data_IF_879593390251
#
_entry.id   IF_879593390251
#
_cell.length_a   1.000
_cell.length_b   1.000
_cell.length_c   1.000
_cell.angle_alpha   90.00
_cell.angle_beta   90.00
_cell.angle_gamma   90.00
#
_symmetry.space_group_name_H-M   'P 1'
#
loop_
_entity.id
_entity.type
_entity.pdbx_description
1 polymer ?
#
# COMPACT_ATOMS: atom_id res chain seq x y z
N UNK A 1 -60.09 2.92 58.08
CA UNK A 1 -60.28 4.12 56.89
C UNK A 1 -60.50 5.34 57.30
N UNK A 2 -59.27 6.16 57.47
CA UNK A 2 -58.91 7.91 57.87
C UNK A 2 -59.86 8.43 56.49
N UNK A 3 -60.80 9.20 56.82
CA UNK A 3 -61.43 10.18 55.51
C UNK A 3 -60.53 11.29 55.80
N UNK A 4 -59.13 11.61 54.64
CA UNK A 4 -58.79 12.78 54.90
C UNK A 4 -59.78 13.83 53.68
N UNK A 5 -60.07 15.00 53.69
CA UNK A 5 -60.56 15.47 52.90
C UNK A 5 -60.33 16.45 52.00
N UNK A 6 -58.58 16.81 52.42
CA UNK A 6 -57.88 17.87 51.97
C UNK A 6 -56.71 17.00 51.41
N UNK A 7 -56.30 15.73 51.14
CA UNK A 7 -55.36 15.34 50.02
C UNK A 7 -56.32 13.78 49.88
N UNK A 8 -55.82 13.57 48.23
CA UNK A 8 -56.49 12.42 47.74
C UNK A 8 -55.55 11.73 47.00
N UNK A 9 -55.25 10.14 48.32
CA UNK A 9 -53.84 9.89 48.11
C UNK A 9 -54.48 8.96 46.82
N UNK A 10 -55.36 8.62 46.27
CA UNK A 10 -55.84 7.48 45.31
C UNK A 10 -54.94 8.30 44.00
N UNK A 11 -55.86 9.67 44.02
CA UNK A 11 -55.29 10.49 42.71
C UNK A 11 -54.10 10.68 42.83
N UNK A 12 -53.13 11.13 43.81
CA UNK A 12 -51.86 11.27 43.95
C UNK A 12 -50.66 9.55 43.25
N UNK A 13 -51.20 9.11 43.38
CA UNK A 13 -51.09 8.08 42.93
C UNK A 13 -51.01 7.58 41.77
N UNK A 14 -51.92 7.46 41.31
CA UNK A 14 -52.81 7.57 39.94
C UNK A 14 -51.77 8.59 38.65
N UNK A 15 -51.78 9.61 39.71
CA UNK A 15 -50.79 11.18 38.88
C UNK A 15 -49.16 10.39 38.58
N UNK A 16 -48.78 9.92 40.08
CA UNK A 16 -47.03 9.37 39.92
C UNK A 16 -47.17 8.15 38.81
N UNK A 17 -47.87 7.49 38.78
CA UNK A 17 -47.84 6.51 37.53
C UNK A 17 -47.99 6.63 36.67
N UNK A 18 -48.41 8.04 36.29
CA UNK A 18 -48.55 8.36 34.87
C UNK A 18 -47.18 8.99 34.79
N UNK A 19 -46.45 9.57 35.56
CA UNK A 19 -45.51 10.02 35.44
C UNK A 19 -44.10 8.87 35.17
N UNK A 20 -44.67 8.08 35.87
CA UNK A 20 -43.72 6.45 35.62
C UNK A 20 -43.98 6.34 33.83
N UNK A 21 -44.79 5.95 33.94
CA UNK A 21 -44.91 5.66 31.81
C UNK A 21 -45.15 6.80 31.13
N UNK A 22 -45.49 8.10 31.36
CA UNK A 22 -44.86 9.35 30.86
C UNK A 22 -43.00 8.80 30.61
N UNK A 23 -42.26 8.56 31.62
CA UNK A 23 -41.02 8.65 31.12
C UNK A 23 -40.20 7.52 30.53
N UNK A 24 -41.03 6.18 30.55
CA UNK A 24 -40.73 5.09 29.94
C UNK A 24 -40.99 5.18 28.50
N UNK A 25 -42.08 5.52 28.74
CA UNK A 25 -42.75 6.06 27.21
C UNK A 25 -41.70 6.81 26.15
N UNK A 26 -40.84 7.47 26.84
CA UNK A 26 -40.41 8.87 26.39
C UNK A 26 -38.95 8.28 26.31
N UNK A 27 -38.72 7.42 27.08
CA UNK A 27 -37.03 6.58 26.58
C UNK A 27 -37.54 5.71 25.68
N UNK A 28 -38.36 5.10 25.33
CA UNK A 28 -38.60 4.04 24.70
C UNK A 28 -38.68 5.37 22.63
N UNK A 29 -39.24 6.01 23.09
CA UNK A 29 -38.86 6.86 21.96
C UNK A 29 -37.97 7.02 21.53
N UNK A 30 -36.87 7.46 22.32
CA UNK A 30 -35.77 8.10 22.28
C UNK A 30 -35.07 6.32 21.93
N UNK A 31 -34.97 5.60 22.46
CA UNK A 31 -34.40 4.36 21.81
C UNK A 31 -34.93 4.24 20.55
N UNK A 32 -35.92 4.08 20.05
CA UNK A 32 -36.75 4.06 18.86
C UNK A 32 -36.20 4.90 17.83
N UNK A 33 -36.10 6.58 18.22
CA UNK A 33 -35.60 7.13 16.93
C UNK A 33 -34.05 7.71 17.10
N UNK A 34 -33.33 7.31 17.73
CA UNK A 34 -32.04 6.59 17.50
C UNK A 34 -31.93 5.25 17.18
N UNK A 35 -32.78 3.94 17.06
CA UNK A 35 -32.47 2.63 16.95
C UNK A 35 -31.24 2.23 17.55
N UNK A 36 -30.70 2.67 18.66
CA UNK A 36 -29.60 2.29 20.07
C UNK A 36 -30.42 2.41 21.01
N UNK A 37 -29.73 0.87 21.54
CA UNK A 37 -30.27 0.53 23.44
C UNK A 37 -30.06 1.20 24.37
N UNK A 38 -28.46 1.63 24.05
CA UNK A 38 -27.73 2.19 25.07
C UNK A 38 -27.73 3.91 24.63
N UNK A 39 -28.40 4.95 24.45
CA UNK A 39 -28.33 6.35 24.28
C UNK A 39 -27.82 7.55 25.34
N UNK A 40 -27.39 6.79 26.50
CA UNK A 40 -26.19 7.49 27.45
C UNK A 40 -25.83 7.02 28.48
N UNK A 41 -24.70 7.28 29.25
CA UNK A 41 -24.21 6.33 30.14
C UNK A 41 -24.61 6.16 31.20
N UNK A 42 -26.19 7.05 31.37
CA UNK A 42 -27.31 6.56 32.55
C UNK A 42 -27.54 5.20 31.66
N UNK A 43 -28.10 4.63 31.24
CA UNK A 43 -28.37 3.49 30.61
C UNK A 43 -27.74 2.05 30.71
N UNK A 44 -26.41 1.98 30.57
CA UNK A 44 -25.57 1.17 31.04
C UNK A 44 -24.28 1.78 30.40
N UNK A 45 -23.32 2.45 31.96
CA UNK A 45 -22.21 2.55 31.39
C UNK A 45 -21.01 1.53 31.43
N UNK A 46 -21.30 0.57 31.51
CA UNK A 46 -20.27 -0.14 30.80
C UNK A 46 -20.60 -1.33 29.20
N UNK A 47 -21.62 -0.54 29.19
CA UNK A 47 -21.85 -1.38 27.29
C UNK A 47 -21.43 0.03 26.20
N UNK A 48 -21.99 1.45 26.91
CA UNK A 48 -21.26 2.12 26.61
C UNK A 48 -19.40 2.35 26.14
N UNK A 49 -19.11 2.10 27.50
CA UNK A 49 -17.40 2.07 27.09
C UNK A 49 -17.05 0.92 26.38
N UNK A 50 -17.54 -0.31 26.37
CA UNK A 50 -17.07 -1.38 25.33
C UNK A 50 -17.73 -1.03 23.87
N UNK A 51 -18.74 -0.09 23.51
CA UNK A 51 -19.15 0.04 22.65
C UNK A 51 -18.21 1.39 21.67
N UNK A 52 -18.07 2.23 22.67
CA UNK A 52 -17.15 3.37 22.01
C UNK A 52 -15.68 2.86 22.02
N UNK A 53 -14.77 2.21 22.81
CA UNK A 53 -13.91 0.82 22.33
C UNK A 53 -13.85 0.23 20.66
N UNK A 54 -14.84 -0.96 20.95
CA UNK A 54 -15.17 -1.08 19.53
C UNK A 54 -15.26 -0.30 18.26
N UNK A 55 -16.39 1.20 18.79
CA UNK A 55 -16.11 2.17 17.78
C UNK A 55 -15.03 2.57 17.18
N UNK A 56 -14.04 3.04 18.04
CA UNK A 56 -12.61 3.30 17.71
C UNK A 56 -11.93 1.99 16.55
N UNK A 57 -12.09 0.92 17.47
CA UNK A 57 -11.49 -0.14 16.79
C UNK A 57 -12.10 -0.27 15.27
N UNK A 58 -13.60 -0.40 14.97
CA UNK A 58 -13.94 0.11 13.75
C UNK A 58 -13.34 1.00 12.78
N UNK A 59 -13.31 1.99 13.55
CA UNK A 59 -12.61 3.78 12.85
C UNK A 59 -11.17 3.28 12.29
N UNK A 60 -10.37 2.80 13.89
CA UNK A 60 -8.81 2.35 13.08
C UNK A 60 -9.07 1.31 11.77
N UNK A 61 -9.62 0.44 12.17
CA UNK A 61 -9.29 -0.56 11.14
C UNK A 61 -9.91 -0.31 9.71
N UNK A 62 -11.13 1.00 9.59
CA UNK A 62 -11.02 1.68 8.41
C UNK A 62 -10.26 2.42 7.56
N UNK A 63 -9.37 3.38 8.66
CA UNK A 63 -8.14 3.86 8.27
C UNK A 63 -6.93 2.82 7.49
N UNK A 64 -6.90 1.31 8.46
CA UNK A 64 -6.03 0.54 8.27
C UNK A 64 -6.03 0.41 7.21
N UNK A 65 -7.62 0.03 6.78
CA UNK A 65 -7.45 -0.64 5.19
C UNK A 65 -7.11 0.62 3.84
N UNK A 66 -7.30 1.95 4.14
CA UNK A 66 -7.02 2.73 3.29
C UNK A 66 -5.27 2.91 3.28
N UNK A 67 -4.57 2.90 4.41
CA UNK A 67 -2.78 2.68 4.40
C UNK A 67 -3.07 1.06 3.80
N UNK A 68 -3.47 0.15 3.37
CA UNK A 68 -3.15 -0.73 3.22
C UNK A 68 -3.43 -0.48 1.48
N UNK A 69 -4.58 -0.07 0.91
CA UNK A 69 -4.97 0.31 -0.24
C UNK A 69 -3.60 1.30 -1.18
N UNK A 70 -3.29 2.64 0.10
CA UNK A 70 -2.31 3.12 -0.50
C UNK A 70 -0.45 2.32 -1.12
N UNK A 71 -0.48 1.75 0.35
CA UNK A 71 0.66 0.64 -0.10
C UNK A 71 0.51 -0.09 -1.64
N UNK A 72 -1.04 -0.96 -1.80
CA UNK A 72 -0.76 -1.65 -2.89
C UNK A 72 -0.51 -0.47 -4.59
N UNK A 73 -1.36 0.09 -4.46
CA UNK A 73 -1.15 1.62 -5.29
C UNK A 73 0.77 2.13 -5.31
N UNK A 74 1.29 2.42 -4.09
CA UNK A 74 2.49 2.44 -4.65
C UNK A 74 3.44 1.12 -4.69
N UNK A 75 3.17 -0.21 -4.53
CA UNK A 75 3.91 -0.89 -4.94
C UNK A 75 3.75 -0.95 -6.22
N UNK A 76 2.30 -1.44 -6.78
CA UNK A 76 2.08 -1.09 -8.49
C UNK A 76 2.61 -0.56 -9.27
N UNK A 77 2.92 0.74 -8.58
CA UNK A 77 3.78 2.29 -9.35
C UNK A 77 4.98 1.74 -9.52
N UNK A 78 6.01 0.84 -8.70
CA UNK A 78 7.03 0.20 -8.61
C UNK A 78 7.26 -0.58 -9.56
N UNK A 79 6.47 -1.61 -8.98
CA UNK A 79 5.90 -2.93 -9.87
C UNK A 79 6.04 -2.67 -11.79
N UNK A 80 5.05 -1.21 -12.36
CA UNK A 80 4.99 -1.12 -13.12
C UNK A 80 6.57 -0.67 -14.07
N UNK A 81 7.09 0.49 -13.06
CA UNK A 81 8.65 0.83 -13.23
C UNK A 81 9.64 -0.32 -13.93
N UNK A 82 9.44 -1.27 -12.97
CA UNK A 82 10.36 -2.37 -13.04
C UNK A 82 10.21 -3.47 -14.15
N UNK A 83 9.04 -3.34 -14.87
CA UNK A 83 8.49 -3.56 -15.91
C UNK A 83 8.83 -3.42 -16.93
N UNK A 84 9.11 -1.84 -17.03
CA UNK A 84 9.73 -0.82 -18.20
C UNK A 84 11.30 -1.20 -18.18
N UNK A 85 11.61 -1.78 -16.74
CA UNK A 85 13.29 -1.64 -16.82
C UNK A 85 13.75 -3.01 -17.62
N UNK A 86 12.60 -3.78 -17.26
CA UNK A 86 12.77 -5.61 -17.95
C UNK A 86 13.17 -5.44 -19.36
N UNK A 87 11.95 -4.50 -20.05
CA UNK A 87 11.44 -4.96 -21.07
C UNK A 87 12.68 -4.01 -21.85
N UNK A 88 13.28 -2.90 -21.40
CA UNK A 88 14.29 -2.33 -22.06
C UNK A 88 15.67 -2.99 -22.03
N UNK A 89 16.27 -3.81 -20.64
CA UNK A 89 16.87 -4.51 -20.64
C UNK A 89 17.15 -5.79 -21.93
N UNK A 90 15.41 -6.57 -21.78
CA UNK A 90 15.48 -7.48 -23.06
C UNK A 90 15.68 -6.80 -24.24
N UNK A 91 15.39 -5.86 -24.77
CA UNK A 91 15.75 -4.76 -26.04
C UNK A 91 17.23 -4.72 -25.82
N UNK A 92 18.24 -4.61 -24.95
CA UNK A 92 19.38 -4.78 -24.70
C UNK A 92 19.81 -5.99 -25.06
N UNK A 93 19.71 -6.85 -24.69
CA UNK A 93 20.01 -8.59 -24.87
C UNK A 93 19.76 -8.36 -26.30
N UNK A 94 18.86 -8.13 -26.62
CA UNK A 94 18.54 -8.46 -28.53
C UNK A 94 19.52 -7.81 -29.68
N UNK A 95 19.59 -6.46 -28.61
CA UNK A 95 20.87 -5.68 -29.38
C UNK A 95 22.57 -6.32 -29.45
N UNK A 96 22.51 -7.12 -28.01
CA UNK A 96 23.46 -7.67 -27.40
C UNK A 96 24.40 -9.53 -28.61
N UNK A 97 22.93 -9.61 -28.87
CA UNK A 97 23.12 -11.10 -29.53
C UNK A 97 23.18 -10.44 -31.11
N UNK A 98 22.14 -9.66 -31.51
CA UNK A 98 22.47 -9.26 -32.50
C UNK A 98 23.88 -8.71 -33.60
N UNK A 99 24.91 -8.11 -32.33
CA UNK A 99 25.66 -7.61 -32.00
C UNK A 99 26.94 -8.72 -32.53
N UNK A 100 26.90 -9.82 -32.04
CA UNK A 100 27.97 -10.93 -31.94
C UNK A 100 27.44 -11.59 -33.41
N UNK A 101 26.55 -11.29 -34.34
CA UNK A 101 26.28 -11.97 -35.48
C UNK A 101 27.67 -11.65 -36.57
N UNK A 102 28.38 -12.50 -36.78
CA UNK A 102 29.52 -12.26 -37.49
C UNK A 102 29.61 -11.61 -38.57
N UNK A 103 28.62 -11.57 -39.16
CA UNK A 103 28.64 -10.56 -40.70
C UNK A 103 28.40 -9.14 -40.24
N UNK A 104 28.49 -8.35 -39.22
CA UNK A 104 27.80 -7.12 -38.84
C UNK A 104 29.46 -6.59 -38.83
N UNK A 105 29.77 -5.30 -39.70
CA UNK A 105 31.00 -4.26 -39.50
C UNK A 105 30.75 -4.11 -38.33
N UNK A 106 32.44 -2.89 -38.11
CA UNK A 106 32.42 -2.22 -37.29
C UNK A 106 31.50 -1.08 -36.84
N UNK A 107 31.71 -0.40 -38.06
CA UNK A 107 30.33 0.66 -38.19
C UNK A 107 28.94 0.13 -37.84
N UNK A 108 28.27 -0.68 -37.99
CA UNK A 108 26.99 -1.61 -37.62
C UNK A 108 26.91 -2.18 -35.96
N UNK A 109 27.93 -2.59 -35.65
CA UNK A 109 27.96 -2.36 -34.24
C UNK A 109 28.13 -1.22 -33.44
N UNK A 110 28.80 0.47 -33.49
CA UNK A 110 29.10 1.42 -33.64
C UNK A 110 27.10 2.02 -33.36
N UNK A 111 26.51 1.82 -34.69
CA UNK A 111 25.08 1.89 -34.41
C UNK A 111 24.03 1.74 -33.47
N UNK A 112 24.77 -0.29 -32.94
CA UNK A 112 23.89 -0.91 -32.12
C UNK A 112 24.05 -0.66 -30.70
N UNK A 113 25.44 0.05 -30.51
CA UNK A 113 25.40 0.88 -29.03
C UNK A 113 24.92 1.69 -28.81
N UNK A 114 24.79 2.74 -30.45
CA UNK A 114 23.69 4.01 -30.08
C UNK A 114 22.70 3.91 -29.25
N UNK A 115 21.81 2.82 -29.69
CA UNK A 115 20.63 2.29 -29.69
C UNK A 115 20.50 1.96 -27.77
N UNK A 116 21.69 0.86 -27.95
CA UNK A 116 21.71 0.19 -26.03
C UNK A 116 22.80 1.57 -25.41
N UNK A 117 23.09 2.77 -25.64
CA UNK A 117 23.49 3.69 -24.87
C UNK A 117 22.06 4.98 -24.60
N UNK A 118 21.11 4.58 -25.67
CA UNK A 118 19.85 5.17 -25.49
C UNK A 118 18.95 4.48 -24.26
N UNK A 119 18.76 3.24 -24.31
CA UNK A 119 18.25 2.28 -23.62
C UNK A 119 19.08 2.62 -22.10
N UNK A 120 19.84 3.02 -22.12
CA UNK A 120 20.51 3.14 -20.62
C UNK A 120 20.25 4.16 -19.81
N UNK A 121 20.50 5.35 -20.88
CA UNK A 121 20.07 6.49 -20.11
C UNK A 121 18.55 6.56 -19.70
N UNK A 122 17.89 6.13 -20.36
CA UNK A 122 16.27 5.68 -20.32
C UNK A 122 15.88 5.15 -19.07
N UNK A 123 16.79 3.53 -18.90
CA UNK A 123 16.75 3.02 -17.52
C UNK A 123 17.27 3.93 -16.29
N UNK A 124 17.70 4.58 -16.53
CA UNK A 124 18.59 5.14 -15.21
C UNK A 124 17.53 6.53 -15.07
N UNK A 125 16.96 6.99 -15.96
CA UNK A 125 15.92 8.16 -16.22
C UNK A 125 14.04 7.64 -15.62
N UNK A 126 14.12 6.35 -15.77
CA UNK A 126 13.31 5.57 -15.02
C UNK A 126 13.59 5.48 -13.80
N UNK A 127 14.41 4.94 -13.22
CA UNK A 127 14.87 4.76 -11.92
C UNK A 127 15.04 6.26 -10.66
N UNK A 128 15.67 7.28 -11.71
CA UNK A 128 15.17 8.24 -11.05
C UNK A 128 14.01 8.80 -10.99
N UNK A 129 13.26 8.84 -11.86
CA UNK A 129 12.23 10.10 -11.77
C UNK A 129 10.87 8.99 -11.56
N UNK A 130 10.73 7.90 -11.07
CA UNK A 130 9.92 6.83 -10.60
C UNK A 130 9.70 7.52 -9.24
N UNK A 131 8.16 8.51 -8.86
CA UNK A 131 8.25 8.91 -7.85
C UNK A 131 6.40 8.31 -7.36
N UNK A 132 6.12 8.03 -6.14
CA UNK A 132 4.62 7.95 -5.66
C UNK A 132 5.01 9.13 -4.51
N UNK A 133 3.71 9.78 -4.37
CA UNK A 133 3.28 10.69 -3.68
C UNK A 133 4.98 12.08 -3.06
N UNK A 134 5.84 12.12 -4.13
CA UNK A 134 6.71 13.07 -3.91
C UNK A 134 8.33 12.08 -3.64
N UNK A 135 8.30 10.68 -3.11
CA UNK A 135 8.86 10.12 -2.97
C UNK A 135 9.64 9.04 -4.22
N UNK A 136 10.95 8.97 -4.25
CA UNK A 136 11.36 7.76 -5.21
C UNK A 136 11.44 7.19 -4.62
N UNK A 137 10.95 6.18 -5.48
CA UNK A 137 10.94 4.60 -5.50
C UNK A 137 12.19 3.75 -5.85
N UNK A 138 13.22 3.88 -6.63
CA UNK A 138 13.98 3.39 -7.41
C UNK A 138 15.20 3.77 -7.22
N UNK A 139 15.64 4.19 -6.69
CA UNK A 139 17.04 4.57 -5.73
C UNK A 139 18.00 3.66 -5.06
N UNK A 140 16.42 2.94 -4.43
CA UNK A 140 17.54 1.71 -3.87
C UNK A 140 17.54 1.75 -2.35
N UNK A 141 16.98 2.89 -1.89
CA UNK A 141 17.01 3.35 -0.42
C UNK A 141 15.78 3.22 -0.20
N UNK A 142 14.68 3.36 -1.01
CA UNK A 142 13.37 3.17 0.14
C UNK A 142 12.93 2.34 0.73
N UNK A 143 12.68 2.65 2.23
CA UNK A 143 11.59 1.68 3.04
C UNK A 143 10.37 2.62 3.75
N UNK A 144 9.51 2.03 3.62
CA UNK A 144 8.59 2.69 4.17
C UNK A 144 7.51 1.59 4.83
N UNK A 145 6.86 1.87 6.16
CA UNK A 145 6.24 0.88 7.03
C UNK A 145 4.98 1.32 6.98
N UNK A 146 3.37 0.54 6.55
CA UNK A 146 2.25 0.75 6.43
C UNK A 146 1.15 0.28 7.89
N UNK A 147 1.02 0.64 8.42
CA UNK A 147 0.21 0.07 9.29
C UNK A 147 -1.48 0.03 9.08
N UNK A 148 -1.42 -1.74 9.12
CA UNK A 148 -2.79 -2.20 8.48
C UNK A 148 -3.41 -2.75 9.71
N UNK A 149 -3.60 -2.32 10.87
CA UNK A 149 -4.22 -2.69 11.72
C UNK A 149 -4.73 -2.00 12.54
N UNK A 150 -5.79 -1.63 13.69
CA UNK A 150 -6.04 -0.34 14.27
C UNK A 150 -5.17 0.13 15.64
N UNK A 151 -4.66 -1.30 16.36
CA UNK A 151 -3.39 -1.03 17.08
C UNK A 151 -2.14 -1.14 17.07
N UNK A 152 -1.59 -0.44 17.43
CA UNK A 152 0.15 -0.06 17.54
C UNK A 152 0.85 -1.41 16.73
N UNK A 153 2.13 -1.24 16.54
CA UNK A 153 3.17 -2.67 15.79
C UNK A 153 2.36 -3.47 14.34
N UNK A 154 1.14 -3.27 14.73
CA UNK A 154 0.43 -3.97 13.14
C UNK A 154 0.44 -3.46 12.05
N UNK A 155 1.83 -3.96 11.93
CA UNK A 155 2.85 -2.81 10.59
C UNK A 155 3.53 -3.88 9.53
N UNK A 156 3.12 -3.67 8.08
CA UNK A 156 3.64 -4.34 7.31
C UNK A 156 4.46 -3.34 6.68
N UNK A 157 6.37 -3.93 6.61
CA UNK A 157 7.36 -2.86 5.91
C UNK A 157 7.50 -3.33 4.10
N UNK A 158 7.48 -2.11 3.21
CA UNK A 158 7.99 -1.91 1.96
C UNK A 158 9.04 -1.34 1.79
N UNK A 159 9.93 -2.49 1.33
CA UNK A 159 11.27 -1.98 1.39
C UNK A 159 11.80 -2.75 0.04
N UNK A 160 12.69 -1.66 -0.71
CA UNK A 160 13.21 -1.55 -2.50
C UNK A 160 14.75 -1.36 -2.26
N UNK A 161 15.40 -2.35 -1.99
CA UNK A 161 17.11 -1.94 -1.64
C UNK A 161 17.89 -2.40 -2.32
N UNK A 162 18.60 -1.81 -3.01
CA UNK A 162 19.46 -1.97 -3.76
C UNK A 162 20.71 -1.19 -4.36
N UNK A 163 21.37 -1.74 -3.97
CA UNK A 163 22.82 -0.90 -4.01
C UNK A 163 22.93 -0.25 -4.93
N UNK A 164 22.84 1.19 -5.48
CA UNK A 164 23.38 1.82 -6.10
C UNK A 164 21.68 2.11 -7.05
N UNK A 165 20.49 1.64 -6.72
CA UNK A 165 19.25 1.69 -7.48
C UNK A 165 19.19 0.55 -8.23
N UNK A 166 17.64 0.86 -8.80
CA UNK A 166 17.64 0.01 -10.28
C UNK A 166 17.83 0.89 -11.51
N UNK A 167 18.88 1.69 -11.52
CA UNK A 167 19.51 2.25 -12.70
C UNK A 167 20.78 1.74 -13.03
N UNK A 168 21.06 2.07 -14.70
CA UNK A 168 22.34 1.44 -14.70
C UNK A 168 23.72 1.38 -13.89
N UNK A 169 23.47 2.47 -12.99
CA UNK A 169 24.83 2.11 -11.83
C UNK A 169 24.76 0.92 -10.87
N UNK A 170 23.72 0.91 -10.17
CA UNK A 170 22.89 -0.40 -9.81
C UNK A 170 22.78 -1.30 -10.37
N UNK A 171 22.75 -1.63 -11.37
CA UNK A 171 22.39 -2.69 -12.06
C UNK A 171 23.83 -3.09 -12.74
N UNK A 172 25.07 -2.30 -12.63
CA UNK A 172 26.25 -2.91 -13.05
C UNK A 172 26.67 -2.36 -15.12
N UNK A 173 25.34 -1.63 -15.14
CA UNK A 173 25.50 -1.94 -16.79
C UNK A 173 26.38 -0.54 -17.30
N UNK A 174 26.64 0.56 -16.22
CA UNK A 174 27.39 1.69 -16.31
C UNK A 174 28.99 1.28 -17.87
N UNK A 175 29.32 0.12 -17.48
CA UNK A 175 30.63 -0.32 -18.20
C UNK A 175 30.05 -1.46 -19.57
N UNK A 176 28.77 -1.29 -19.73
CA UNK A 176 28.29 -2.72 -20.62
C UNK A 176 28.36 -1.65 -22.06
N UNK A 177 28.83 -2.35 -23.07
CA UNK A 177 29.21 -2.27 -24.36
C UNK A 177 28.68 -3.64 -25.92
N UNK A 178 28.27 -3.46 -26.62
CA UNK A 178 28.22 -4.33 -27.54
C UNK A 178 29.27 -3.89 -29.01
N UNK A 179 30.08 -2.89 -28.96
CA UNK A 179 30.85 -2.65 -29.89
C UNK A 179 32.04 -3.42 -30.41
N UNK A 180 32.28 -4.48 -29.59
CA UNK A 180 32.98 -5.36 -30.12
C UNK A 180 32.09 -6.88 -29.70
N UNK A 181 32.49 -7.85 -30.19
CA UNK A 181 31.52 -9.12 -29.91
C UNK A 181 32.19 -9.74 -28.65
N UNK A 182 33.44 -9.43 -28.15
CA UNK A 182 34.20 -9.90 -26.39
C UNK A 182 33.16 -8.96 -25.65
N UNK A 183 32.91 -7.64 -26.08
CA UNK A 183 31.79 -6.59 -24.95
C UNK A 183 30.77 -7.39 -24.75
N UNK A 184 30.22 -7.80 -26.29
CA UNK A 184 28.73 -7.87 -26.28
C UNK A 184 28.58 -9.20 -25.28
N UNK A 185 29.41 -10.02 -25.51
CA UNK A 185 29.32 -11.52 -25.01
C UNK A 185 29.42 -11.15 -23.18
N UNK A 186 30.42 -10.18 -22.61
CA UNK A 186 30.03 -10.05 -21.22
C UNK A 186 29.12 -9.26 -20.82
N UNK A 187 28.52 -8.36 -22.19
CA UNK A 187 27.60 -7.21 -21.80
C UNK A 187 26.01 -8.45 -21.53
N UNK A 188 25.90 -9.99 -22.27
CA UNK A 188 24.52 -10.62 -22.39
C UNK A 188 25.28 -11.09 -20.11
N UNK A 189 26.01 -11.80 -20.15
CA UNK A 189 26.08 -11.88 -18.44
C UNK A 189 25.59 -10.87 -18.00
N UNK A 190 26.10 -9.75 -17.84
CA UNK A 190 25.96 -8.29 -16.70
C UNK A 190 24.39 -8.14 -16.93
N UNK A 191 23.59 -8.14 -18.31
CA UNK A 191 21.89 -8.26 -18.57
C UNK A 191 21.53 -9.70 -17.57
N UNK A 192 21.69 -10.50 -17.84
CA UNK A 192 21.17 -11.59 -17.17
C UNK A 192 21.15 -11.49 -15.56
N UNK A 193 22.14 -10.93 -15.22
CA UNK A 193 22.25 -10.79 -13.81
C UNK A 193 21.35 -9.57 -13.19
N UNK A 194 20.83 -8.33 -14.06
CA UNK A 194 20.24 -7.52 -13.97
C UNK A 194 18.94 -7.68 -14.02
N UNK A 195 18.36 -8.54 -15.36
CA UNK A 195 17.38 -8.86 -14.98
C UNK A 195 17.23 -10.12 -13.84
N UNK A 196 17.86 -10.97 -13.53
CA UNK A 196 17.75 -11.68 -12.17
C UNK A 196 17.33 -10.39 -10.68
N UNK A 197 18.13 -9.63 -10.75
CA UNK A 197 17.58 -8.84 -9.75
C UNK A 197 16.58 -8.15 -9.67
N UNK A 198 16.17 -7.29 -10.71
CA UNK A 198 14.49 -6.92 -10.97
C UNK A 198 13.51 -7.91 -10.96
N UNK A 199 13.73 -9.13 -11.35
CA UNK A 199 12.84 -10.31 -11.10
C UNK A 199 12.91 -10.63 -9.63
N UNK A 200 13.78 -10.69 -8.73
CA UNK A 200 13.53 -10.75 -7.32
C UNK A 200 13.23 -9.70 -6.72
N UNK A 201 13.26 -8.57 -7.10
CA UNK A 201 12.60 -7.63 -6.56
C UNK A 201 10.87 -7.33 -6.74
N UNK A 202 10.74 -7.73 -8.26
CA UNK A 202 9.10 -7.79 -8.69
C UNK A 202 8.76 -9.02 -7.60
N UNK A 203 9.42 -9.97 -7.71
CA UNK A 203 7.89 -10.84 -7.26
C UNK A 203 8.27 -10.88 -5.77
N UNK A 204 9.15 -9.97 -4.92
CA UNK A 204 9.11 -9.46 -3.19
C UNK A 204 7.69 -8.40 -3.50
N UNK A 205 7.55 -7.43 -4.52
CA UNK A 205 6.60 -6.46 -4.64
C UNK A 205 5.21 -7.45 -4.55
N UNK A 206 5.36 -8.55 -5.50
CA UNK A 206 4.07 -9.26 -6.06
C UNK A 206 3.75 -10.31 -5.03
N UNK A 207 4.54 -10.57 -4.28
CA UNK A 207 4.37 -10.89 -2.90
C UNK A 207 3.77 -10.17 -1.65
N UNK A 208 4.65 -8.82 -1.56
CA UNK A 208 3.55 -7.95 -0.60
C UNK A 208 2.41 -7.51 -1.36
N UNK A 209 2.08 -7.30 -2.31
CA UNK A 209 0.22 -7.16 -2.56
C UNK A 209 -0.27 -7.59 -2.62
N UNK A 210 0.28 -9.28 -2.43
CA UNK A 210 -1.02 -10.41 -2.17
C UNK A 210 -1.35 -10.18 -1.01
N UNK A 211 -0.09 -10.06 0.07
CA UNK A 211 -0.26 -9.81 1.43
C UNK A 211 -1.28 -8.75 1.97
N UNK A 212 -0.70 -7.32 1.54
CA UNK A 212 -1.67 -6.52 1.33
C UNK A 212 -3.44 -6.42 0.90
N UNK A 213 -3.47 -7.56 -0.18
CA UNK A 213 -4.72 -7.63 -0.39
C UNK A 213 -5.67 -8.57 0.33
N UNK A 214 -4.94 -9.77 1.06
CA UNK A 214 -5.01 -11.02 2.38
C UNK A 214 -5.53 -9.82 3.42
N UNK A 215 -4.72 -8.72 3.57
CA UNK A 215 -4.83 -7.96 5.21
C UNK A 215 -6.59 -6.80 4.97
N UNK A 216 -7.09 -7.01 3.98
CA UNK A 216 -8.54 -6.12 4.00
C UNK A 216 -9.42 -7.07 3.52
#
# INVERSE_FOLDING_TARGET
>A
MSLYVNTNVSALNAQRQLFDVSNKLSTSFERLSSGFRINSASDDAAGLQISDRMTSQIQGLNQAVRNANDAISLTQTAEGALSEVTTSLQRIRQLAVQSQNGINSSADRLALQKEVSALKTEISRVSTDTQFGGVDLLKGDYSATFLVGANGGQSIAVALKQTGGYGASGLSLTNLSVSSVSGASAALTSIDSAISTIGGARADLGALQNRFQSTI
#
